data_IF_803179771614
#
_entry.id   IF_803179771614
#
_cell.length_a   1.000
_cell.length_b   1.000
_cell.length_c   1.000
_cell.angle_alpha   90.00
_cell.angle_beta   90.00
_cell.angle_gamma   90.00
#
_symmetry.space_group_name_H-M   'P 1'
#
loop_
_entity.id
_entity.type
_entity.pdbx_description
1 polymer ?
#
# COMPACT_ATOMS: atom_id res chain seq x y z
N UNK A 1 -2.33 2.67 22.41
CA UNK A 1 -3.16 2.12 21.27
C UNK A 1 -4.38 1.45 22.06
N UNK A 2 -5.25 1.64 20.78
CA UNK A 2 -6.38 0.88 21.59
C UNK A 2 -6.96 -0.70 21.14
N UNK A 3 -7.65 -1.32 21.21
CA UNK A 3 -7.73 -2.86 21.12
C UNK A 3 -8.17 -2.39 19.64
N UNK A 4 -8.66 -1.85 19.61
CA UNK A 4 -9.33 -1.47 17.99
C UNK A 4 -8.50 -1.96 16.67
N UNK A 5 -7.39 -0.78 17.13
CA UNK A 5 -6.36 -0.74 16.13
C UNK A 5 -5.20 -1.79 16.16
N UNK A 6 -4.86 -1.82 17.36
CA UNK A 6 -4.29 -3.51 16.71
C UNK A 6 -4.80 -5.10 16.57
N UNK A 7 -6.36 -5.10 16.70
CA UNK A 7 -7.08 -5.89 16.02
C UNK A 7 -7.03 -6.20 14.22
N UNK A 8 -7.39 -4.84 14.03
CA UNK A 8 -7.26 -4.56 13.02
C UNK A 8 -5.83 -4.75 11.89
N UNK A 9 -4.92 -4.06 12.66
CA UNK A 9 -3.29 -4.61 11.92
C UNK A 9 -3.53 -5.87 12.04
N UNK A 10 -3.71 -7.32 12.96
CA UNK A 10 -3.45 -8.44 12.92
C UNK A 10 -4.14 -8.77 11.92
N UNK A 11 -5.20 -8.75 11.64
CA UNK A 11 -6.19 -9.24 10.54
C UNK A 11 -5.57 -8.86 9.33
N UNK A 12 -4.85 -7.63 9.23
CA UNK A 12 -4.02 -7.32 7.57
C UNK A 12 -3.11 -8.63 7.60
N UNK A 13 -2.14 -8.57 8.47
CA UNK A 13 -0.57 -9.23 8.95
C UNK A 13 -1.38 -10.95 8.35
N UNK A 14 -2.77 -11.14 9.14
CA UNK A 14 -2.86 -12.56 8.81
C UNK A 14 -3.45 -12.91 7.65
N UNK A 15 -3.98 -11.98 6.88
CA UNK A 15 -4.22 -11.70 5.42
C UNK A 15 -2.46 -12.30 4.44
N UNK A 16 -1.67 -12.54 4.92
CA UNK A 16 -0.24 -12.11 4.38
C UNK A 16 -0.43 -11.20 3.37
N UNK A 17 -0.61 -9.98 3.77
CA UNK A 17 -0.55 -8.63 2.71
C UNK A 17 0.54 -7.92 2.66
N UNK A 18 1.25 -8.08 2.15
CA UNK A 18 3.26 -7.41 2.13
C UNK A 18 2.74 -6.07 0.93
N UNK A 19 3.64 -4.96 1.86
CA UNK A 19 3.87 -4.15 0.31
C UNK A 19 5.50 -3.44 0.52
N UNK A 20 5.85 -3.20 -0.58
CA UNK A 20 7.27 -2.86 -0.64
C UNK A 20 7.44 -1.60 -1.45
N UNK A 21 8.04 -0.78 -0.93
CA UNK A 21 7.98 0.85 -1.60
C UNK A 21 9.54 1.42 -2.26
N UNK A 22 8.73 1.65 -3.61
CA UNK A 22 10.00 1.91 -4.27
C UNK A 22 10.18 3.41 -4.48
N UNK A 23 10.60 4.58 -3.34
CA UNK A 23 10.55 5.50 -4.43
C UNK A 23 10.87 5.97 -5.83
N UNK A 24 10.57 7.12 -5.93
CA UNK A 24 11.18 7.59 -7.65
C UNK A 24 11.52 8.61 -7.41
N UNK A 25 13.16 9.06 -7.77
CA UNK A 25 13.76 10.16 -7.86
C UNK A 25 13.91 11.13 -9.18
N UNK A 26 14.06 11.90 -9.16
CA UNK A 26 14.04 12.88 -10.65
C UNK A 26 15.13 12.23 -11.67
N UNK A 27 16.33 11.73 -11.27
CA UNK A 27 17.23 11.17 -12.24
C UNK A 27 17.10 9.62 -12.26
N UNK A 28 16.06 9.01 -12.01
CA UNK A 28 15.34 7.48 -11.47
C UNK A 28 14.92 7.03 -10.81
N UNK A 29 14.86 5.52 -10.54
CA UNK A 29 14.12 4.96 -9.34
C UNK A 29 15.11 4.52 -8.59
N UNK A 30 14.84 4.76 -7.60
CA UNK A 30 15.88 4.39 -6.41
C UNK A 30 15.85 2.50 -6.37
N UNK A 31 16.66 1.72 -6.56
CA UNK A 31 17.02 0.48 -6.51
C UNK A 31 16.36 -0.31 -5.29
N UNK A 32 16.45 0.47 -3.73
CA UNK A 32 16.19 0.12 -3.03
C UNK A 32 15.04 -0.06 -2.92
N UNK A 33 14.25 -1.03 -2.07
CA UNK A 33 12.82 -1.19 -1.38
C UNK A 33 12.61 -1.04 -0.14
N UNK A 34 11.86 -0.71 0.23
CA UNK A 34 11.80 -0.33 2.01
C UNK A 34 9.69 -0.91 1.78
N UNK A 35 10.40 -0.88 3.14
CA UNK A 35 8.81 -2.28 3.56
C UNK A 35 8.09 -1.44 4.33
N UNK A 36 6.47 -1.57 4.33
CA UNK A 36 5.53 -1.05 4.91
C UNK A 36 4.70 -2.01 5.30
N UNK A 37 4.14 -1.18 6.40
CA UNK A 37 3.02 -1.97 7.28
C UNK A 37 1.35 -1.62 6.50
N UNK A 38 1.17 -2.54 5.95
CA UNK A 38 -0.61 -2.02 5.69
C UNK A 38 -1.39 -2.01 6.98
N UNK A 39 -2.19 -0.76 6.91
CA UNK A 39 -3.29 -0.64 8.00
C UNK A 39 -4.51 -0.39 7.52
N UNK A 40 -4.76 -0.07 6.38
CA UNK A 40 -5.79 -0.29 5.64
C UNK A 40 -5.75 -0.42 4.17
N UNK A 41 -6.96 -1.05 3.54
CA UNK A 41 -7.26 -1.52 1.93
C UNK A 41 -7.97 -1.12 1.30
N UNK A 42 -8.38 -0.45 0.33
CA UNK A 42 -8.90 -0.46 -0.55
C UNK A 42 -8.75 -0.49 -2.28
N UNK A 43 -9.42 -0.55 -2.91
CA UNK A 43 -9.45 -0.66 -4.44
C UNK A 43 -8.84 0.32 -5.06
N UNK A 44 -9.17 1.72 -4.38
CA UNK A 44 -8.51 2.63 -4.82
C UNK A 44 -7.09 3.60 -4.16
N UNK A 45 -6.95 2.92 -3.09
CA UNK A 45 -6.11 3.17 -2.12
C UNK A 45 -5.69 2.16 -0.64
N UNK A 46 -4.73 3.04 0.11
CA UNK A 46 -3.65 1.78 0.73
C UNK A 46 -3.72 2.99 1.89
N UNK A 47 -3.65 2.34 3.19
CA UNK A 47 -3.16 3.15 3.93
C UNK A 47 -1.98 2.44 4.86
N UNK A 48 -1.02 3.46 5.56
CA UNK A 48 0.96 2.44 5.45
C UNK A 48 1.02 2.68 6.61
N UNK A 49 2.36 2.35 7.06
CA UNK A 49 3.15 2.29 7.89
C UNK A 49 4.61 2.66 7.73
N UNK A 50 5.24 3.19 7.32
CA UNK A 50 6.77 2.91 7.64
C UNK A 50 7.98 3.95 7.86
N UNK A 51 9.08 3.85 7.92
CA UNK A 51 9.83 3.97 8.36
C UNK A 51 10.56 5.37 7.21
N UNK A 52 9.97 5.27 5.90
CA UNK A 52 10.73 6.44 4.90
C UNK A 52 9.57 7.53 5.14
N UNK A 53 10.47 8.50 5.11
CA UNK A 53 9.59 9.68 4.86
C UNK A 53 9.41 9.88 3.59
N UNK A 54 8.39 10.28 3.13
CA UNK A 54 7.46 10.56 2.10
C UNK A 54 6.83 12.00 1.88
N UNK A 55 6.62 12.50 0.81
CA UNK A 55 6.25 14.30 1.16
C UNK A 55 4.96 14.41 0.11
N UNK A 56 4.05 14.76 0.28
CA UNK A 56 2.67 15.37 -0.08
C UNK A 56 2.77 15.53 -1.45
N UNK A 57 1.50 14.48 -2.47
CA UNK A 57 2.19 14.54 -3.75
C UNK A 57 3.26 13.71 -4.74
N UNK A 58 4.08 12.77 -3.85
CA UNK A 58 4.73 12.41 -4.23
C UNK A 58 4.53 10.82 -4.98
N UNK A 59 5.15 10.58 -6.16
CA UNK A 59 4.58 9.36 -6.36
C UNK A 59 5.71 8.38 -6.33
N UNK A 60 5.19 7.23 -5.90
CA UNK A 60 6.48 5.89 -5.47
C UNK A 60 5.54 5.15 -6.45
N UNK A 61 6.49 3.82 -6.39
CA UNK A 61 6.04 2.81 -6.78
C UNK A 61 5.91 1.56 -5.78
N UNK A 62 5.15 1.01 -5.47
CA UNK A 62 4.34 -0.24 -4.67
C UNK A 62 4.44 -1.42 -5.60
N UNK A 63 4.68 -2.15 -4.63
CA UNK A 63 4.57 -3.63 -4.66
C UNK A 63 3.87 -4.47 -3.76
N UNK A 64 2.85 -4.94 -4.18
CA UNK A 64 1.90 -5.62 -3.14
C UNK A 64 2.12 -7.32 -3.49
N UNK A 65 2.09 -7.83 -2.17
CA UNK A 65 2.98 -9.62 -2.38
C UNK A 65 1.24 -10.40 -1.71
N UNK A 66 0.55 -10.60 -2.51
CA UNK A 66 -0.36 -11.29 -1.16
C UNK A 66 -0.23 -13.06 -1.44
N UNK A 67 -0.84 -13.83 -0.94
CA UNK A 67 -0.34 -15.32 -0.78
C UNK A 67 -0.81 -15.94 -2.20
N UNK A 68 -1.86 -15.09 -3.18
CA UNK A 68 -2.15 -15.58 -4.20
C UNK A 68 -1.94 -14.70 -5.33
N UNK A 69 -1.95 -13.36 -4.82
CA UNK A 69 -1.49 -12.33 -6.05
C UNK A 69 -0.50 -11.38 -5.91
N UNK A 70 0.52 -11.16 -7.03
CA UNK A 70 1.66 -10.16 -6.93
C UNK A 70 0.98 -8.41 -7.96
N UNK A 71 1.43 -7.81 -7.71
CA UNK A 71 1.12 -6.17 -7.88
C UNK A 71 2.25 -5.45 -7.85
N UNK A 72 3.14 -5.80 -9.02
CA UNK A 72 4.37 -5.01 -9.51
C UNK A 72 4.44 -3.89 -9.83
N UNK A 73 5.10 -2.73 -9.47
CA UNK A 73 5.50 -1.36 -9.81
C UNK A 73 3.82 -0.72 -10.34
N UNK A 74 3.44 -0.61 -8.93
CA UNK A 74 2.09 0.10 -9.10
C UNK A 74 2.41 1.44 -8.64
N UNK A 75 2.02 2.40 -9.67
CA UNK A 75 2.13 4.06 -9.72
C UNK A 75 1.05 4.57 -8.10
N UNK A 76 1.54 4.89 -7.01
CA UNK A 76 1.10 5.55 -5.84
C UNK A 76 1.19 6.73 -5.75
N UNK A 77 0.06 7.92 -5.47
CA UNK A 77 0.74 9.33 -4.85
C UNK A 77 0.08 9.11 -3.22
N UNK A 78 1.12 10.15 -2.17
CA UNK A 78 0.85 10.04 -1.57
C UNK A 78 0.20 11.30 -1.46
N UNK A 79 -1.72 10.82 -0.55
CA UNK A 79 -2.29 12.18 -0.69
C UNK A 79 -2.85 12.45 0.81
N UNK A 80 -2.20 11.83 1.35
CA UNK A 80 -2.50 12.11 3.09
C UNK A 80 -1.09 11.73 4.36
N UNK A 81 -0.56 12.75 4.64
CA UNK A 81 0.10 12.43 5.93
C UNK A 81 -0.01 12.90 7.04
N UNK A 82 -0.40 11.45 8.08
CA UNK A 82 -0.79 11.81 9.59
C UNK A 82 0.39 11.78 10.43
N UNK A 83 1.55 12.10 9.67
CA UNK A 83 2.32 12.60 10.88
C UNK A 83 3.19 11.72 11.10
N UNK A 84 4.30 11.37 12.22
CA UNK A 84 5.17 10.43 12.95
C UNK A 84 4.79 10.20 13.72
N UNK A 85 4.84 8.97 14.40
CA UNK A 85 4.41 8.64 15.67
C UNK A 85 6.09 8.07 16.65
N UNK A 86 5.76 7.59 17.72
CA UNK A 86 7.05 7.73 18.83
C UNK A 86 8.03 7.11 18.45
N UNK A 87 7.77 5.99 17.54
CA UNK A 87 8.82 4.92 17.09
C UNK A 87 9.46 5.37 15.69
N UNK A 88 9.47 6.54 15.06
CA UNK A 88 9.78 7.28 14.11
C UNK A 88 9.63 6.49 12.73
N UNK A 89 8.08 6.75 13.31
CA UNK A 89 7.65 5.95 12.03
C UNK A 89 6.19 6.78 11.28
N UNK A 90 6.56 6.67 9.70
CA UNK A 90 5.38 7.73 9.33
C UNK A 90 4.06 7.46 9.10
N UNK A 91 2.92 7.60 8.60
CA UNK A 91 1.56 7.33 8.12
C UNK A 91 1.20 8.03 7.16
N UNK A 92 1.14 7.36 6.33
CA UNK A 92 0.80 7.45 4.85
C UNK A 92 -0.69 7.39 4.53
N UNK A 93 -1.58 7.98 3.20
CA UNK A 93 -2.37 7.28 2.57
C UNK A 93 -2.21 7.62 1.30
N UNK A 94 -2.03 6.57 0.63
CA UNK A 94 -1.93 6.34 -1.02
C UNK A 94 -2.58 6.19 -1.53
N UNK A 95 -2.88 7.07 -3.09
CA UNK A 95 -4.13 6.52 -3.76
C UNK A 95 -3.24 6.16 -4.65
N UNK A 96 -3.96 4.79 -5.58
CA UNK A 96 -3.54 4.35 -6.65
C UNK A 96 -3.95 4.69 -7.71
N UNK A 97 -2.55 5.36 -8.47
CA UNK A 97 -2.86 5.67 -9.96
C UNK A 97 -2.81 4.88 -11.36
N UNK A 98 -3.70 4.39 -11.17
CA UNK A 98 -4.45 3.19 -12.27
C UNK A 98 -4.27 4.18 -13.72
N UNK A 99 -4.80 5.21 -13.70
CA UNK A 99 -4.65 5.97 -14.89
C UNK A 99 -3.15 6.25 -15.49
N UNK A 100 -2.39 6.20 -14.91
CA UNK A 100 -0.66 6.46 -15.20
C UNK A 100 -0.31 4.67 -16.19
N UNK A 101 -1.40 3.98 -16.14
CA UNK A 101 -0.90 2.70 -16.61
C UNK A 101 -1.91 2.68 -18.20
N UNK A 102 -1.18 1.48 -18.91
CA UNK A 102 -2.01 1.35 -20.66
C UNK A 102 -3.02 0.81 -19.91
N UNK A 103 -4.24 0.93 -21.16
CA UNK A 103 -5.83 0.61 -20.19
C UNK A 103 -6.03 -0.85 -19.81
N UNK A 104 -5.21 -1.76 -20.67
CA UNK A 104 -5.25 -3.34 -20.39
C UNK A 104 -4.36 -3.55 -19.07
N UNK A 105 -3.07 -3.19 -18.97
CA UNK A 105 -2.88 -2.97 -17.26
C UNK A 105 -3.14 -2.56 -16.37
N UNK A 106 -4.24 -1.54 -16.45
CA UNK A 106 -5.02 -1.10 -15.78
C UNK A 106 -6.22 -1.78 -15.40
N UNK A 107 -6.97 -2.28 -16.31
CA UNK A 107 -7.80 -3.11 -16.02
C UNK A 107 -7.38 -4.49 -15.10
N UNK A 108 -6.14 -4.94 -15.83
CA UNK A 108 -5.79 -5.84 -15.26
C UNK A 108 -5.72 -5.76 -13.76
N UNK A 109 -5.16 -4.82 -13.38
CA UNK A 109 -4.58 -4.25 -11.85
C UNK A 109 -6.10 -3.80 -11.41
N UNK A 110 -6.92 -3.23 -11.80
CA UNK A 110 -8.12 -3.20 -10.92
C UNK A 110 -8.77 -4.64 -10.37
N UNK A 111 -8.88 -5.72 -11.78
CA UNK A 111 -9.22 -6.67 -11.05
C UNK A 111 -8.52 -7.40 -10.41
N UNK A 112 -7.23 -7.25 -10.24
CA UNK A 112 -6.47 -7.78 -9.09
C UNK A 112 -6.35 -7.26 -7.68
N UNK A 113 -6.80 -6.22 -7.72
CA UNK A 113 -7.05 -5.18 -6.48
C UNK A 113 -8.27 -5.43 -5.99
N UNK A 114 -9.49 -5.64 -6.73
CA UNK A 114 -10.46 -6.31 -6.28
C UNK A 114 -10.38 -7.60 -5.76
N UNK A 115 -9.54 -8.19 -6.21
CA UNK A 115 -9.57 -9.84 -5.50
C UNK A 115 -9.00 -9.86 -4.36
N UNK A 116 -7.86 -8.77 -4.40
CA UNK A 116 -6.88 -8.66 -2.74
C UNK A 116 -8.22 -8.63 -1.61
N UNK A 117 -9.29 -6.85 -2.17
CA UNK A 117 -9.61 -6.39 -1.06
C UNK A 117 -11.13 -7.66 -0.70
N UNK A 118 -11.64 -8.53 -1.53
CA UNK A 118 -12.21 -9.79 -1.15
C UNK A 118 -11.56 -10.69 -0.36
N UNK A 119 -10.12 -10.78 -0.57
CA UNK A 119 -9.68 -12.00 0.40
C UNK A 119 -9.43 -11.77 1.83
N UNK A 120 -9.50 -10.30 1.56
CA UNK A 120 -9.35 -9.58 3.23
C UNK A 120 -10.39 -9.17 4.05
N UNK A 121 -11.47 -8.51 3.32
CA UNK A 121 -13.16 -8.83 3.97
C UNK A 121 -13.05 -10.31 4.37
N UNK A 122 -13.04 -11.28 3.80
CA UNK A 122 -13.43 -12.48 3.91
C UNK A 122 -12.77 -12.96 5.40
N UNK A 123 -11.31 -12.74 5.17
CA UNK A 123 -10.29 -13.09 6.51
C UNK A 123 -11.15 -12.09 7.63
N UNK A 124 -11.48 -10.75 7.48
CA UNK A 124 -11.83 -10.25 8.75
C UNK A 124 -13.19 -10.71 9.30
N UNK A 125 -14.14 -11.58 8.19
CA UNK A 125 -15.56 -11.67 8.63
C UNK A 125 -15.36 -12.95 9.76
N UNK A 126 -13.95 -14.02 9.10
CA UNK A 126 -13.74 -14.84 9.35
C UNK A 126 -13.44 -15.22 11.23
#
# INVERSE_FOLDING_TARGET
>A
MTAKDRRFSDRYEGASLKLELRPRYWFGLKKEKYPALVTNFAVGGIAIITPLKLKLGQVIHVTLLSEFHNIRQLPAEVVRSDGKDMDYRYRYGLRFNLNKLPEIASNNTHFLLKQIELAIRQTLIT
#
